data_IF_339023238889
#
_entry.id   IF_339023238889
#
_cell.length_a   1.000
_cell.length_b   1.000
_cell.length_c   1.000
_cell.angle_alpha   90.00
_cell.angle_beta   90.00
_cell.angle_gamma   90.00
#
_symmetry.space_group_name_H-M   'P 1'
#
loop_
_entity.id
_entity.type
_entity.pdbx_description
1 polymer ?
#
# COMPACT_ATOMS: atom_id res chain seq x y z
N UNK A 1 -9.09 -23.51 46.66
CA UNK A 1 -9.14 -21.86 46.08
C UNK A 1 -7.85 -21.98 45.57
N UNK A 2 -7.32 -21.96 44.38
CA UNK A 2 -6.02 -21.76 44.05
C UNK A 2 -6.09 -19.99 43.86
N UNK A 3 -4.51 -19.24 44.66
CA UNK A 3 -4.46 -18.44 45.23
C UNK A 3 -4.11 -17.78 43.61
N UNK A 4 -4.82 -16.37 43.18
CA UNK A 4 -4.79 -15.50 42.01
C UNK A 4 -3.18 -14.77 42.26
N UNK A 5 -2.24 -15.26 41.38
CA UNK A 5 -0.80 -14.66 41.13
C UNK A 5 -1.68 -13.14 41.52
N UNK A 6 -0.23 -12.87 42.72
CA UNK A 6 -0.55 -11.27 43.27
C UNK A 6 0.84 -10.48 42.20
N UNK A 7 0.66 -9.14 42.01
CA UNK A 7 1.24 -7.94 40.82
C UNK A 7 2.56 -8.48 41.21
N UNK A 8 3.29 -8.73 42.19
CA UNK A 8 4.78 -9.26 42.12
C UNK A 8 5.57 -10.16 41.37
N UNK A 9 4.21 -11.09 40.51
CA UNK A 9 4.62 -12.37 39.44
C UNK A 9 5.05 -11.39 38.32
N UNK A 10 4.70 -9.98 37.82
CA UNK A 10 4.93 -9.14 36.89
C UNK A 10 6.45 -8.31 37.15
N UNK A 11 7.06 -8.88 37.92
CA UNK A 11 8.40 -8.34 38.25
C UNK A 11 9.48 -8.38 37.19
N UNK A 12 9.36 -9.56 36.40
CA UNK A 12 10.41 -9.46 35.46
C UNK A 12 10.00 -10.02 34.02
N UNK A 13 8.97 -8.41 33.46
CA UNK A 13 8.90 -8.44 32.19
C UNK A 13 10.37 -7.76 31.90
N UNK A 14 10.93 -6.58 33.07
CA UNK A 14 11.87 -5.96 32.24
C UNK A 14 13.07 -6.63 32.05
N UNK A 15 13.39 -7.91 32.57
CA UNK A 15 14.68 -9.05 32.15
C UNK A 15 14.35 -9.69 31.40
N UNK A 16 12.96 -10.38 30.91
CA UNK A 16 12.43 -10.88 29.99
C UNK A 16 12.95 -10.38 28.85
N UNK A 17 12.67 -8.94 28.74
CA UNK A 17 13.15 -8.15 27.57
C UNK A 17 14.37 -7.81 27.37
N UNK A 18 15.00 -7.47 28.54
CA UNK A 18 16.60 -6.87 28.42
C UNK A 18 17.53 -8.44 28.40
N UNK A 19 17.56 -9.61 28.27
CA UNK A 19 18.04 -10.17 28.45
C UNK A 19 19.35 -10.40 27.66
N UNK A 20 20.71 -10.24 28.23
CA UNK A 20 21.53 -9.68 27.50
C UNK A 20 22.06 -10.74 26.51
N UNK A 21 21.63 -12.25 26.80
CA UNK A 21 21.59 -13.14 25.19
C UNK A 21 20.69 -13.42 24.77
N UNK A 22 19.40 -12.67 24.72
CA UNK A 22 18.56 -12.62 23.56
C UNK A 22 18.32 -11.06 23.27
N UNK A 23 17.75 -10.43 23.61
CA UNK A 23 16.99 -8.93 23.27
C UNK A 23 17.58 -8.13 24.21
N UNK A 24 18.95 -7.06 23.71
CA UNK A 24 19.14 -5.56 24.86
C UNK A 24 18.68 -4.93 24.25
N UNK A 25 17.12 -4.12 25.13
CA UNK A 25 16.71 -3.47 24.16
C UNK A 25 17.27 -2.15 24.62
N UNK A 26 17.83 -1.91 25.98
CA UNK A 26 18.33 -0.70 26.55
C UNK A 26 19.05 -0.40 25.39
N UNK A 27 19.96 -1.17 24.69
CA UNK A 27 21.63 -1.23 23.69
C UNK A 27 20.55 -1.13 22.71
N UNK A 28 19.75 -1.33 22.53
CA UNK A 28 19.49 -1.06 21.21
C UNK A 28 18.94 0.60 20.63
N UNK A 29 18.27 0.54 22.09
CA UNK A 29 17.47 1.77 22.65
C UNK A 29 18.45 3.43 22.38
N UNK A 30 19.58 3.07 22.86
CA UNK A 30 21.56 3.66 22.97
C UNK A 30 21.67 3.87 21.23
N UNK A 31 21.53 2.95 20.41
CA UNK A 31 22.07 3.09 19.49
C UNK A 31 20.72 3.62 18.27
N UNK A 32 19.31 3.29 18.57
CA UNK A 32 18.58 4.35 17.64
C UNK A 32 18.21 5.40 18.27
N UNK A 33 18.54 6.05 19.59
CA UNK A 33 17.97 7.01 19.85
C UNK A 33 18.41 8.45 19.11
N UNK A 34 20.04 8.54 18.71
CA UNK A 34 20.26 9.43 17.56
C UNK A 34 20.06 9.36 16.58
N UNK A 35 19.52 8.40 15.99
CA UNK A 35 19.46 7.96 14.47
C UNK A 35 18.18 8.62 14.74
N UNK A 36 16.80 8.80 15.66
CA UNK A 36 15.95 9.22 15.55
C UNK A 36 15.84 11.07 16.16
N UNK A 37 16.45 11.34 17.11
CA UNK A 37 16.40 12.92 17.85
C UNK A 37 17.57 13.46 16.22
N UNK A 38 16.74 14.18 15.25
CA UNK A 38 17.53 14.78 14.12
C UNK A 38 17.39 15.98 13.61
N UNK A 39 15.75 16.24 14.11
CA UNK A 39 15.73 17.94 14.04
C UNK A 39 14.36 18.13 14.67
N UNK A 40 14.70 19.37 16.25
CA UNK A 40 15.96 18.89 16.51
C UNK A 40 16.93 17.71 17.02
N UNK A 41 18.51 17.99 16.92
CA UNK A 41 18.54 17.45 18.05
C UNK A 41 18.98 17.55 19.57
N UNK A 42 17.90 17.56 20.13
CA UNK A 42 17.66 18.26 21.67
C UNK A 42 17.42 17.33 22.28
N UNK A 43 17.92 15.61 22.51
CA UNK A 43 17.99 14.92 23.25
C UNK A 43 16.67 14.36 23.50
N UNK A 44 15.15 15.06 23.41
CA UNK A 44 13.90 14.00 22.82
C UNK A 44 14.10 13.54 21.48
N UNK A 45 12.71 12.65 21.76
CA UNK A 45 12.09 12.28 20.30
C UNK A 45 10.78 12.72 20.68
N UNK A 46 10.37 13.73 19.00
CA UNK A 46 9.28 13.82 19.32
C UNK A 46 8.21 13.56 18.13
N UNK A 47 6.80 14.09 17.97
CA UNK A 47 6.51 13.02 17.46
C UNK A 47 6.56 13.29 15.77
N UNK A 48 7.03 13.88 15.65
CA UNK A 48 7.55 14.21 13.91
C UNK A 48 8.65 13.63 13.54
N UNK A 49 9.74 13.27 14.75
CA UNK A 49 10.79 12.93 14.04
C UNK A 49 10.51 11.03 14.30
N UNK A 50 9.58 11.01 15.44
CA UNK A 50 9.21 9.03 15.75
C UNK A 50 8.23 9.35 13.94
N UNK A 51 7.36 9.70 13.60
CA UNK A 51 6.39 9.28 12.53
C UNK A 51 7.31 9.45 11.36
N UNK A 52 8.18 10.29 11.25
CA UNK A 52 9.45 10.72 10.11
C UNK A 52 9.90 9.13 9.84
N UNK A 53 10.76 8.93 11.37
CA UNK A 53 11.77 7.66 11.10
C UNK A 53 10.91 6.16 11.22
N UNK A 54 9.64 6.21 11.34
CA UNK A 54 8.83 5.19 11.26
C UNK A 54 8.46 5.15 9.32
N UNK A 55 8.16 6.00 8.82
CA UNK A 55 7.69 6.12 7.50
C UNK A 55 9.37 5.60 6.80
N UNK A 56 10.55 6.38 7.25
CA UNK A 56 11.79 5.60 6.84
C UNK A 56 11.66 4.17 6.60
N UNK A 57 11.44 3.53 7.66
CA UNK A 57 11.89 2.19 8.35
C UNK A 57 11.05 1.41 7.30
N UNK A 58 9.91 1.57 7.50
CA UNK A 58 8.67 1.06 6.23
C UNK A 58 9.11 1.15 5.27
N UNK A 59 9.81 2.00 4.61
CA UNK A 59 10.46 1.84 3.56
C UNK A 59 11.45 1.40 3.01
N UNK A 60 12.16 1.30 3.93
CA UNK A 60 13.61 0.88 4.16
C UNK A 60 12.97 -1.27 4.28
N UNK A 61 12.14 -1.36 5.23
CA UNK A 61 11.93 -3.06 4.94
C UNK A 61 11.28 -3.39 3.52
N UNK A 62 10.63 -2.37 3.33
CA UNK A 62 9.63 -2.69 1.83
C UNK A 62 10.67 -2.92 0.74
N UNK A 63 11.63 -1.97 0.16
CA UNK A 63 12.81 -1.68 -0.40
C UNK A 63 13.50 -3.31 -0.45
N UNK A 64 14.19 -3.30 1.03
CA UNK A 64 14.90 -4.58 1.31
C UNK A 64 13.99 -5.98 0.90
N UNK A 65 13.06 -6.09 1.38
CA UNK A 65 11.93 -7.15 0.46
C UNK A 65 11.82 -7.02 -1.07
N UNK A 66 11.42 -6.17 -1.39
CA UNK A 66 11.84 -5.90 -2.92
C UNK A 66 13.20 -6.52 -3.81
N UNK A 67 14.35 -5.94 -3.04
CA UNK A 67 15.81 -6.31 -2.93
C UNK A 67 15.89 -7.93 -3.43
N UNK A 68 15.16 -8.96 -2.26
CA UNK A 68 15.13 -10.51 -2.03
C UNK A 68 13.86 -10.85 -3.25
N UNK A 69 12.99 -10.06 -3.62
CA UNK A 69 12.45 -10.65 -4.69
C UNK A 69 12.63 -10.51 -6.44
N UNK A 70 13.64 -8.93 -5.88
CA UNK A 70 14.30 -9.15 -7.57
C UNK A 70 15.88 -10.42 -7.62
N UNK A 71 16.34 -10.46 -6.64
CA UNK A 71 17.46 -11.81 -6.63
C UNK A 71 16.71 -13.15 -6.82
N UNK A 72 15.19 -13.42 -7.00
CA UNK A 72 14.84 -14.03 -7.38
C UNK A 72 14.37 -14.31 -8.57
N UNK A 73 13.89 -13.14 -9.31
CA UNK A 73 13.99 -12.89 -10.45
C UNK A 73 14.96 -12.69 -11.51
N UNK A 74 16.17 -12.06 -11.23
CA UNK A 74 16.93 -11.64 -11.69
C UNK A 74 17.82 -13.03 -11.79
N UNK A 75 17.71 -13.68 -13.37
CA UNK A 75 18.15 -15.12 -13.32
C UNK A 75 19.96 -14.69 -14.47
N UNK A 76 20.02 -13.66 -14.95
CA UNK A 76 21.03 -13.43 -15.40
C UNK A 76 22.17 -12.52 -14.82
N UNK A 77 21.71 -12.31 -13.33
CA UNK A 77 22.53 -11.36 -12.37
C UNK A 77 23.19 -10.34 -13.14
N UNK A 78 22.20 -9.10 -13.68
CA UNK A 78 22.55 -7.81 -14.23
C UNK A 78 22.14 -6.76 -13.13
N UNK A 79 21.19 -7.31 -12.33
CA UNK A 79 20.91 -5.98 -11.12
C UNK A 79 19.80 -5.64 -11.76
N UNK A 80 18.88 -5.81 -12.97
CA UNK A 80 17.80 -5.61 -13.16
C UNK A 80 16.72 -6.52 -13.40
N UNK A 81 15.24 -6.71 -13.87
CA UNK A 81 14.35 -7.18 -13.73
C UNK A 81 13.62 -7.04 -15.44
N UNK A 82 14.12 -7.85 -16.57
CA UNK A 82 13.37 -8.02 -17.37
C UNK A 82 11.74 -8.53 -17.45
N UNK A 83 11.04 -8.39 -18.28
CA UNK A 83 9.81 -8.23 -18.23
C UNK A 83 9.67 -10.28 -18.37
N UNK A 84 11.09 -10.43 -19.39
CA UNK A 84 10.78 -12.43 -19.75
C UNK A 84 11.30 -12.80 -18.64
N UNK A 85 12.16 -12.17 -17.60
CA UNK A 85 12.76 -12.91 -16.26
C UNK A 85 11.31 -12.66 -15.02
N UNK A 86 10.21 -12.04 -15.44
CA UNK A 86 9.80 -11.68 -14.48
C UNK A 86 8.03 -12.81 -15.17
N UNK A 87 8.15 -13.53 -14.71
CA UNK A 87 6.74 -14.96 -15.08
C UNK A 87 5.73 -14.12 -14.36
N UNK A 88 4.60 -14.30 -15.17
CA UNK A 88 3.54 -13.80 -14.59
C UNK A 88 3.25 -15.40 -13.49
N UNK A 89 2.39 -15.17 -12.91
CA UNK A 89 2.30 -16.17 -11.68
C UNK A 89 1.25 -17.35 -11.82
N UNK A 90 1.77 -18.46 -11.47
CA UNK A 90 1.32 -19.68 -12.45
C UNK A 90 -0.17 -19.30 -11.89
N UNK A 91 -0.86 -19.17 -11.32
CA UNK A 91 -2.27 -19.01 -11.00
C UNK A 91 -2.98 -18.25 -12.25
N UNK A 92 -2.13 -17.31 -12.99
CA UNK A 92 -3.05 -16.65 -13.99
C UNK A 92 -2.87 -17.29 -15.12
N UNK A 93 -1.81 -18.43 -15.46
CA UNK A 93 -1.69 -19.06 -16.51
C UNK A 93 -2.96 -20.57 -17.05
N UNK A 94 -3.40 -20.98 -15.88
CA UNK A 94 -4.88 -21.75 -15.61
C UNK A 94 -5.94 -21.29 -15.31
N UNK A 95 -6.62 -19.59 -15.44
CA UNK A 95 -7.18 -19.47 -15.81
C UNK A 95 -8.50 -19.06 -16.71
N UNK A 96 -9.39 -19.62 -17.38
CA UNK A 96 -10.17 -19.58 -18.31
C UNK A 96 -10.18 -18.20 -18.28
N UNK A 97 -10.42 -17.01 -19.18
CA UNK A 97 -10.82 -15.68 -19.38
C UNK A 97 -12.02 -15.08 -18.20
N UNK A 98 -12.57 -15.70 -17.54
CA UNK A 98 -13.89 -15.28 -17.16
C UNK A 98 -13.86 -15.06 -15.83
N UNK A 99 -13.15 -14.90 -14.43
CA UNK A 99 -13.65 -15.03 -13.54
C UNK A 99 -13.16 -13.79 -12.87
N UNK A 100 -14.51 -13.22 -12.32
CA UNK A 100 -14.24 -11.76 -11.92
C UNK A 100 -13.32 -11.42 -10.61
N UNK A 101 -12.31 -10.52 -10.51
CA UNK A 101 -11.24 -10.45 -10.12
C UNK A 101 -9.94 -10.62 -10.17
N UNK A 102 -9.72 -11.23 -11.23
CA UNK A 102 -8.42 -11.74 -11.99
C UNK A 102 -7.85 -11.05 -13.12
N UNK A 103 -8.80 -9.85 -13.34
CA UNK A 103 -8.07 -8.77 -14.82
C UNK A 103 -7.75 -7.41 -14.32
N UNK A 104 -7.09 -7.82 -12.97
CA UNK A 104 -6.66 -6.20 -12.44
C UNK A 104 -4.83 -5.69 -13.31
N UNK A 105 -4.61 -7.24 -14.33
CA UNK A 105 -3.95 -6.53 -15.09
C UNK A 105 -2.05 -6.09 -14.82
N UNK A 106 -1.48 -6.66 -13.67
CA UNK A 106 -1.11 -6.11 -12.48
C UNK A 106 0.50 -6.89 -13.30
N UNK A 107 0.66 -8.16 -13.68
CA UNK A 107 1.59 -8.31 -14.01
C UNK A 107 1.76 -8.58 -15.94
N UNK A 108 0.91 -7.55 -16.38
CA UNK A 108 0.61 -7.04 -17.84
C UNK A 108 2.15 -6.20 -18.27
N UNK A 109 2.12 -6.42 -19.39
CA UNK A 109 3.11 -5.63 -19.69
C UNK A 109 3.20 -4.54 -19.65
N UNK A 110 2.06 -3.64 -19.50
CA UNK A 110 1.39 -1.92 -20.04
C UNK A 110 2.06 -1.64 -18.20
N UNK A 111 1.37 -2.62 -17.06
CA UNK A 111 2.17 -2.36 -15.42
C UNK A 111 3.56 -2.16 -15.68
N UNK A 112 4.21 -3.00 -16.79
CA UNK A 112 5.38 -3.62 -16.33
C UNK A 112 6.56 -1.71 -16.83
N UNK A 113 5.23 -1.20 -18.65
CA UNK A 113 5.92 -0.47 -19.07
C UNK A 113 5.69 0.66 -18.03
N UNK A 114 5.09 0.93 -17.70
CA UNK A 114 4.71 2.06 -16.58
C UNK A 114 5.23 2.79 -15.85
N UNK A 115 5.78 1.12 -15.10
CA UNK A 115 6.92 1.45 -13.91
C UNK A 115 8.18 1.64 -14.56
N UNK A 116 8.36 1.46 -15.34
CA UNK A 116 9.94 1.68 -16.27
C UNK A 116 9.46 3.01 -16.62
N UNK A 117 10.07 3.99 -15.78
CA UNK A 117 10.86 5.52 -15.71
C UNK A 117 11.52 5.33 -16.90
N UNK A 118 12.75 5.17 -17.45
CA UNK A 118 13.36 5.40 -18.11
C UNK A 118 13.30 4.87 -19.85
N UNK A 119 12.64 4.13 -19.53
CA UNK A 119 12.01 3.11 -20.94
C UNK A 119 13.26 2.16 -21.60
N UNK A 120 14.06 1.62 -20.64
CA UNK A 120 14.65 1.00 -21.20
C UNK A 120 14.35 -0.54 -21.31
N UNK A 121 13.46 -0.94 -21.11
CA UNK A 121 12.72 -2.44 -20.90
C UNK A 121 12.74 -3.00 -19.95
N UNK A 122 13.97 -2.81 -19.02
CA UNK A 122 14.27 -3.63 -17.95
C UNK A 122 14.05 -2.61 -16.52
N UNK A 123 13.37 -2.95 -15.19
CA UNK A 123 13.09 -2.20 -13.88
C UNK A 123 14.70 -3.02 -12.91
N UNK A 124 14.96 -1.40 -12.74
CA UNK A 124 16.19 -1.12 -11.84
C UNK A 124 15.46 -1.71 -10.59
N UNK A 125 15.81 -1.68 -9.25
CA UNK A 125 15.43 -2.01 -8.08
C UNK A 125 14.78 -0.49 -7.40
N UNK A 126 13.86 0.34 -7.90
CA UNK A 126 13.31 1.48 -7.78
C UNK A 126 12.13 1.21 -8.67
N UNK A 127 12.44 1.24 -9.60
CA UNK A 127 11.34 0.82 -10.92
C UNK A 127 10.44 -0.30 -10.09
N UNK A 128 11.32 -1.56 -9.65
CA UNK A 128 10.96 -2.79 -9.27
C UNK A 128 10.38 -2.56 -8.10
N UNK A 129 10.46 -1.95 -7.31
CA UNK A 129 9.80 -1.59 -6.01
C UNK A 129 8.53 -0.50 -6.38
N UNK A 130 8.55 0.00 -7.38
CA UNK A 130 7.56 0.70 -7.65
C UNK A 130 6.46 -0.33 -8.03
N UNK A 131 6.72 -1.23 -9.11
CA UNK A 131 6.14 -2.10 -9.70
C UNK A 131 5.78 -3.20 -8.38
N UNK A 132 6.22 -3.37 -7.33
CA UNK A 132 5.66 -4.62 -6.84
C UNK A 132 4.94 -3.48 -5.74
N UNK A 133 5.07 -2.25 -5.44
CA UNK A 133 4.53 -1.38 -4.32
C UNK A 133 4.23 -0.13 -4.95
N UNK A 134 3.06 -0.05 -6.02
CA UNK A 134 2.72 1.57 -6.78
C UNK A 134 1.98 2.16 -6.14
N UNK A 135 1.04 1.40 -4.48
CA UNK A 135 0.26 2.62 -3.84
C UNK A 135 1.54 3.54 -3.29
N UNK A 136 2.89 2.94 -3.17
CA UNK A 136 3.64 4.17 -2.53
C UNK A 136 4.38 4.84 -3.82
N UNK A 137 4.15 4.34 -4.76
CA UNK A 137 5.06 5.15 -5.73
C UNK A 137 4.71 6.84 -6.10
N UNK A 138 5.75 7.01 -6.47
CA UNK A 138 6.01 9.01 -6.22
C UNK A 138 5.95 8.80 -7.89
N UNK A 139 5.93 8.15 -8.70
CA UNK A 139 6.11 7.90 -10.61
C UNK A 139 5.04 8.43 -11.32
N UNK A 140 4.99 9.52 -11.88
CA UNK A 140 3.84 9.78 -12.12
C UNK A 140 3.24 9.51 -13.75
N UNK A 141 4.08 8.36 -14.37
CA UNK A 141 3.31 7.65 -14.95
C UNK A 141 2.41 6.83 -14.87
N UNK A 142 3.31 5.87 -13.69
CA UNK A 142 2.65 4.74 -12.53
C UNK A 142 0.92 5.19 -11.98
N UNK A 143 1.53 5.96 -11.11
CA UNK A 143 -0.39 6.70 -10.74
C UNK A 143 -1.01 7.09 -12.14
N UNK A 144 -0.68 7.74 -13.45
CA UNK A 144 -1.46 7.69 -14.03
C UNK A 144 -2.16 6.33 -14.90
N UNK A 145 -1.37 5.91 -14.53
CA UNK A 145 -1.65 4.48 -15.80
C UNK A 145 -2.50 3.44 -14.32
N UNK A 146 -2.54 3.63 -13.35
CA UNK A 146 -3.51 2.46 -11.80
C UNK A 146 -4.79 3.97 -11.91
N UNK A 147 -4.65 5.34 -12.37
CA UNK A 147 -6.03 5.72 -12.57
C UNK A 147 -6.77 5.46 -13.66
N UNK A 148 -5.88 4.74 -14.62
CA UNK A 148 -6.36 4.70 -15.73
C UNK A 148 -7.33 3.29 -15.75
N UNK A 149 -6.30 1.91 -15.23
CA UNK A 149 -6.86 0.72 -14.96
C UNK A 149 -8.07 1.11 -14.13
N UNK A 150 -7.88 1.37 -12.56
CA UNK A 150 -9.52 2.17 -11.74
C UNK A 150 -10.41 2.38 -12.63
N UNK A 151 -10.68 3.64 -13.72
CA UNK A 151 -11.45 3.80 -14.29
C UNK A 151 -11.35 2.44 -15.10
N UNK A 152 -11.16 2.33 -16.11
CA UNK A 152 -11.68 1.10 -16.86
C UNK A 152 -11.95 0.11 -16.28
N UNK A 153 -11.85 -0.63 -14.77
CA UNK A 153 -12.64 -1.54 -13.86
C UNK A 153 -14.02 -1.21 -13.99
N UNK A 154 -14.14 0.28 -13.66
CA UNK A 154 -15.40 0.69 -13.31
C UNK A 154 -16.45 1.81 -14.47
N UNK A 155 -15.52 1.35 -15.39
CA UNK A 155 -16.08 2.45 -16.61
C UNK A 155 -17.24 1.25 -17.40
N UNK A 156 -18.47 1.33 -17.22
CA UNK A 156 -19.26 -0.04 -17.94
C UNK A 156 -19.38 0.39 -19.40
N UNK A 157 -19.73 1.47 -19.65
CA UNK A 157 -19.81 1.85 -20.75
C UNK A 157 -18.97 2.51 -21.74
N UNK A 158 -17.45 2.71 -21.22
CA UNK A 158 -16.49 2.69 -21.89
C UNK A 158 -16.43 4.07 -22.54
N UNK A 159 -16.37 4.79 -22.31
CA UNK A 159 -16.73 6.52 -23.08
C UNK A 159 -15.59 7.05 -22.23
N UNK A 160 -14.44 6.46 -21.12
CA UNK A 160 -13.25 6.43 -20.84
C UNK A 160 -13.46 7.72 -19.41
N UNK A 161 -14.82 7.64 -18.96
CA UNK A 161 -15.08 8.27 -17.76
C UNK A 161 -15.87 7.61 -16.44
N UNK A 162 -16.29 8.38 -15.51
CA UNK A 162 -16.75 7.30 -14.19
C UNK A 162 -17.95 8.53 -14.44
N UNK A 163 -19.10 8.28 -14.06
CA UNK A 163 -20.60 8.71 -14.69
C UNK A 163 -21.54 8.87 -13.36
N UNK A 164 -21.88 9.40 -13.05
CA UNK A 164 -22.79 9.42 -11.66
C UNK A 164 -23.16 7.75 -10.79
N UNK A 165 -23.52 6.98 -12.01
CA UNK A 165 -24.10 5.56 -11.62
C UNK A 165 -23.27 4.85 -11.79
N UNK A 166 -21.78 4.61 -12.23
CA UNK A 166 -20.98 4.00 -12.21
C UNK A 166 -20.07 4.24 -10.61
N UNK A 167 -19.84 5.53 -10.12
CA UNK A 167 -19.26 5.97 -8.78
C UNK A 167 -20.45 5.63 -7.79
N UNK A 168 -21.70 5.67 -7.80
CA UNK A 168 -22.65 5.20 -6.95
C UNK A 168 -22.25 3.80 -6.71
N UNK A 169 -22.36 3.28 -7.66
CA UNK A 169 -22.65 1.36 -7.78
C UNK A 169 -20.79 0.88 -7.12
N UNK A 170 -19.88 1.36 -7.48
CA UNK A 170 -18.61 1.18 -7.81
C UNK A 170 -17.79 1.92 -6.82
N UNK A 171 -17.79 3.10 -6.40
CA UNK A 171 -16.57 3.90 -5.53
C UNK A 171 -17.18 4.68 -4.62
N UNK A 172 -18.66 4.74 -4.77
CA UNK A 172 -19.35 5.38 -3.35
C UNK A 172 -18.82 5.07 -1.89
N UNK A 173 -19.23 3.61 -1.94
CA UNK A 173 -18.35 2.80 -0.63
C UNK A 173 -16.98 3.13 -0.41
N UNK A 174 -16.41 2.90 -1.06
CA UNK A 174 -15.06 2.81 -0.88
C UNK A 174 -14.70 4.51 -0.19
N UNK A 175 -15.39 5.51 -0.82
CA UNK A 175 -14.96 7.00 -0.90
C UNK A 175 -15.51 7.48 0.70
N UNK A 176 -16.72 6.99 0.78
CA UNK A 176 -17.76 7.07 2.21
C UNK A 176 -16.95 6.52 3.60
N UNK A 177 -16.71 5.52 3.20
CA UNK A 177 -15.92 4.91 4.34
C UNK A 177 -14.66 5.34 4.60
N UNK A 178 -14.00 6.68 3.46
CA UNK A 178 -13.05 7.41 3.71
C UNK A 178 -13.23 8.79 5.18
N UNK A 179 -14.47 8.94 4.67
CA UNK A 179 -14.61 10.35 5.33
C UNK A 179 -15.10 9.92 7.02
N UNK A 180 -16.40 8.86 7.14
CA UNK A 180 -16.70 8.39 8.38
C UNK A 180 -15.85 7.55 9.29
N UNK A 181 -14.56 8.35 9.82
CA UNK A 181 -13.98 7.80 10.93
C UNK A 181 -15.16 8.01 12.08
N UNK A 182 -15.96 7.03 12.54
CA UNK A 182 -16.60 6.55 13.50
C UNK A 182 -18.58 6.40 12.55
N UNK A 183 -18.68 5.48 12.35
CA UNK A 183 -19.95 4.56 13.56
C UNK A 183 -19.54 3.44 12.34
N UNK A 184 -19.79 2.10 13.64
CA UNK A 184 -20.68 0.58 13.09
C UNK A 184 -22.41 1.40 13.02
N UNK A 185 -22.73 0.62 11.37
CA UNK A 185 -24.05 0.65 10.99
C UNK A 185 -24.51 -0.54 10.17
N UNK A 186 -24.41 -1.41 10.50
CA UNK A 186 -25.56 -2.62 9.82
C UNK A 186 -26.20 -1.84 8.88
N UNK A 187 -25.65 -3.05 7.79
CA UNK A 187 -26.02 -3.28 6.69
C UNK A 187 -27.46 -3.32 6.78
N UNK A 188 -28.17 -2.17 6.71
CA UNK A 188 -29.45 -1.61 5.80
C UNK A 188 -30.00 -0.91 4.79
N UNK A 189 -29.96 -1.75 3.48
CA UNK A 189 -30.30 -1.31 1.83
C UNK A 189 -31.43 -0.11 1.90
N UNK A 190 -31.12 0.78 1.79
CA UNK A 190 -32.11 1.29 1.23
C UNK A 190 -31.39 2.79 0.54
N UNK A 191 -31.11 1.96 -0.44
CA UNK A 191 -30.69 2.75 -1.64
C UNK A 191 -31.15 4.33 -1.85
N UNK A 192 -32.17 4.80 -1.76
CA UNK A 192 -32.70 6.16 -1.95
C UNK A 192 -32.33 6.97 -1.01
N UNK A 193 -32.12 6.81 0.08
CA UNK A 193 -31.38 7.51 0.89
C UNK A 193 -29.63 7.79 0.63
N UNK A 194 -29.15 7.32 0.48
CA UNK A 194 -27.82 7.07 0.07
C UNK A 194 -27.35 8.08 -1.36
N UNK A 195 -28.29 7.99 -2.43
CA UNK A 195 -28.22 8.86 -3.43
C UNK A 195 -27.92 9.89 -3.36
N UNK A 196 -28.89 10.90 -2.60
CA UNK A 196 -28.79 12.57 -2.39
C UNK A 196 -27.09 12.58 -1.61
N UNK A 197 -26.61 12.06 -0.49
CA UNK A 197 -24.91 12.01 -0.21
C UNK A 197 -24.24 12.07 -1.63
N UNK A 198 -23.93 10.58 -2.24
CA UNK A 198 -23.74 10.48 -3.14
C UNK A 198 -23.51 11.23 -4.30
N UNK A 199 -24.57 12.16 -4.49
CA UNK A 199 -24.56 13.10 -5.68
C UNK A 199 -24.12 14.17 -5.46
N UNK A 200 -23.83 14.58 -3.66
CA UNK A 200 -23.17 15.80 -3.38
C UNK A 200 -21.66 15.67 -3.31
N UNK A 201 -21.37 14.38 -3.25
CA UNK A 201 -19.72 14.13 -3.14
C UNK A 201 -19.69 13.85 -4.40
N UNK A 202 -20.23 13.51 -5.50
CA UNK A 202 -20.30 13.40 -7.09
C UNK A 202 -19.93 14.83 -7.62
N UNK A 203 -20.52 15.71 -6.94
CA UNK A 203 -20.83 17.42 -7.68
C UNK A 203 -19.22 17.95 -7.37
N UNK A 204 -18.72 17.16 -5.85
CA UNK A 204 -17.66 17.30 -5.31
C UNK A 204 -16.34 17.48 -6.39
N UNK A 205 -16.44 16.36 -6.56
CA UNK A 205 -15.08 15.83 -7.42
C UNK A 205 -15.48 16.48 -9.10
N UNK A 206 -16.98 16.33 -9.84
CA UNK A 206 -16.69 16.74 -10.99
C UNK A 206 -16.84 17.74 -10.89
N UNK A 207 -15.69 18.30 -11.24
CA UNK A 207 -15.51 20.14 -11.27
C UNK A 207 -15.96 20.48 -12.36
N UNK A 208 -15.85 20.09 -13.54
CA UNK A 208 -15.79 20.73 -15.07
C UNK A 208 -17.19 19.85 -16.07
N UNK A 209 -18.29 18.93 -14.97
CA UNK A 209 -19.41 18.93 -15.30
C UNK A 209 -19.49 17.91 -16.35
N UNK A 210 -18.19 16.94 -16.90
CA UNK A 210 -18.02 15.64 -17.39
C UNK A 210 -18.15 14.51 -17.82
N UNK A 211 -18.99 14.03 -16.64
CA UNK A 211 -19.73 12.85 -16.34
C UNK A 211 -19.15 12.01 -15.38
#
# INVERSE_FOLDING_TARGET
MEAQPEWEDFIDAEDYLNDEHKFNITHRLVLLFPRIDVDPADGFVSEHELTQWNLEQSQREVLHRTQREMELHDKNKDGLVSFHEYSPPSWVRDTDNNSFGYDMGWWKEEHFNASDADGDGFLNLTEFNDFQHPADTKNPRLIQWLCKEEVRERDTDKDGKVNFKEFFHGLFDLVRNYDEESHNSSHESNNDALESPARKFFAELDKDADG
#
